data_IF_743677195254
#
_entry.id   IF_743677195254
#
_cell.length_a   1.000
_cell.length_b   1.000
_cell.length_c   1.000
_cell.angle_alpha   90.00
_cell.angle_beta   90.00
_cell.angle_gamma   90.00
#
_symmetry.space_group_name_H-M   'P 1'
#
loop_
_entity.id
_entity.type
_entity.pdbx_description
1 polymer ?
#
# COMPACT_ATOMS: atom_id res chain seq x y z
N UNK A 1 25.52 8.73 -15.86
CA UNK A 1 24.62 8.31 -15.14
C UNK A 1 23.68 10.25 -14.77
N UNK A 2 24.41 10.45 -13.88
CA UNK A 2 23.64 12.15 -14.13
C UNK A 2 23.13 12.77 -14.77
N UNK A 3 24.17 12.30 -15.59
CA UNK A 3 23.68 13.55 -17.26
C UNK A 3 22.41 12.51 -18.00
N UNK A 4 21.88 11.13 -17.74
CA UNK A 4 20.66 10.52 -18.31
C UNK A 4 19.63 10.82 -17.58
N UNK A 5 20.09 11.23 -16.00
CA UNK A 5 19.10 11.61 -15.41
C UNK A 5 18.76 13.16 -15.65
N UNK A 6 19.64 13.77 -15.99
CA UNK A 6 19.18 15.35 -16.31
C UNK A 6 18.64 15.12 -17.94
N UNK A 7 19.01 14.79 -18.67
CA UNK A 7 18.11 14.98 -20.00
C UNK A 7 16.92 14.07 -19.89
N UNK A 8 16.59 13.19 -19.26
CA UNK A 8 15.19 13.02 -18.88
C UNK A 8 13.88 14.01 -18.18
N UNK A 9 15.02 14.80 -17.36
CA UNK A 9 14.45 16.32 -16.32
C UNK A 9 14.29 17.69 -17.40
N UNK A 10 15.15 17.64 -18.05
CA UNK A 10 15.09 19.05 -18.36
C UNK A 10 15.29 19.48 -19.52
N UNK A 11 14.05 20.41 -19.67
CA UNK A 11 13.42 21.22 -20.71
C UNK A 11 12.00 21.39 -21.63
N UNK A 12 11.15 20.50 -21.53
CA UNK A 12 10.13 20.67 -22.17
C UNK A 12 9.03 20.49 -21.26
N UNK A 13 8.95 19.57 -20.10
CA UNK A 13 8.10 18.90 -19.47
C UNK A 13 7.29 19.63 -17.88
N UNK A 14 8.03 20.22 -17.93
CA UNK A 14 7.57 21.58 -16.53
C UNK A 14 6.13 22.59 -17.51
N UNK A 15 6.21 22.17 -18.54
CA UNK A 15 4.96 22.46 -19.10
C UNK A 15 3.56 21.86 -19.38
N UNK A 16 3.83 20.60 -19.16
CA UNK A 16 2.33 19.84 -19.08
C UNK A 16 1.59 19.41 -17.94
N UNK A 17 2.00 20.13 -17.00
CA UNK A 17 1.12 20.47 -15.37
C UNK A 17 0.01 22.31 -16.27
N UNK A 18 -0.45 22.02 -17.01
CA UNK A 18 -1.29 22.90 -17.54
C UNK A 18 -2.25 22.89 -16.23
N UNK A 19 -2.84 24.32 -16.10
CA UNK A 19 -4.00 24.21 -14.42
C UNK A 19 -5.19 22.98 -15.10
N UNK A 20 -5.37 23.04 -16.40
CA UNK A 20 -6.85 22.16 -17.11
C UNK A 20 -6.54 20.49 -16.56
N UNK A 21 -5.19 20.07 -16.41
CA UNK A 21 -5.02 18.53 -16.52
C UNK A 21 -4.38 18.17 -14.70
N UNK A 22 -4.09 19.61 -13.84
CA UNK A 22 -4.71 19.43 -12.23
C UNK A 22 -5.36 19.70 -11.71
N UNK A 23 -6.82 20.32 -12.32
CA UNK A 23 -7.88 20.51 -11.77
C UNK A 23 -8.53 19.34 -11.88
N UNK A 24 -8.69 18.44 -12.65
CA UNK A 24 -9.58 16.89 -12.15
C UNK A 24 -8.82 16.09 -11.57
N UNK A 25 -7.66 16.35 -11.40
CA UNK A 25 -6.28 15.23 -10.16
C UNK A 25 -7.22 15.89 -8.92
N UNK A 26 -6.75 17.67 -9.01
CA UNK A 26 -7.47 18.29 -7.61
C UNK A 26 -8.61 17.97 -7.14
N UNK A 27 -10.12 17.68 -8.01
CA UNK A 27 -11.19 17.61 -7.98
C UNK A 27 -10.97 15.95 -7.06
N UNK A 28 -10.65 14.79 -8.14
CA UNK A 28 -10.87 13.55 -8.00
C UNK A 28 -10.41 13.34 -6.40
N UNK A 29 -9.38 13.85 -6.05
CA UNK A 29 -8.49 13.83 -4.70
C UNK A 29 -9.71 14.49 -3.26
N UNK A 30 -9.39 15.83 -3.90
CA UNK A 30 -10.75 16.81 -2.78
C UNK A 30 -12.57 16.26 -2.77
N UNK A 31 -13.19 16.18 -3.68
CA UNK A 31 -14.49 15.53 -3.30
C UNK A 31 -14.75 14.75 -2.84
N UNK A 32 -13.84 13.28 -2.47
CA UNK A 32 -14.73 12.21 -1.93
C UNK A 32 -14.18 12.57 -0.50
N UNK A 33 -13.32 13.07 -0.14
CA UNK A 33 -12.64 13.48 1.50
C UNK A 33 -13.67 14.68 1.63
N UNK A 34 -14.08 15.55 0.86
CA UNK A 34 -15.52 16.86 1.49
C UNK A 34 -16.76 15.86 1.17
N UNK A 35 -17.05 14.70 0.63
CA UNK A 35 -18.42 13.91 1.12
C UNK A 35 -18.07 12.93 2.22
N UNK A 36 -17.04 12.56 2.59
CA UNK A 36 -16.93 12.16 3.47
C UNK A 36 -16.71 12.77 4.87
N UNK A 37 -16.44 13.84 4.63
CA UNK A 37 -16.74 14.91 6.29
C UNK A 37 -18.43 15.58 5.77
N UNK A 38 -18.78 15.63 5.19
CA UNK A 38 -20.53 15.94 4.87
C UNK A 38 -21.19 14.96 5.46
N UNK A 39 -20.81 13.51 5.10
CA UNK A 39 -21.31 13.07 5.35
C UNK A 39 -21.50 12.46 7.15
N UNK A 40 -19.93 12.90 7.60
CA UNK A 40 -19.58 12.36 9.23
C UNK A 40 -20.28 13.72 9.96
N UNK A 41 -20.24 14.75 8.97
CA UNK A 41 -20.94 16.08 9.98
C UNK A 41 -22.93 15.90 10.05
N UNK A 42 -22.98 15.09 9.01
CA UNK A 42 -24.68 15.03 9.03
C UNK A 42 -25.12 13.87 10.00
N UNK A 43 -24.20 12.43 9.62
CA UNK A 43 -24.41 11.49 10.96
C UNK A 43 -24.32 12.05 12.56
N UNK A 44 -23.69 12.96 12.54
CA UNK A 44 -23.25 13.56 13.86
C UNK A 44 -24.80 14.48 14.19
N UNK A 45 -25.13 14.85 13.34
CA UNK A 45 -25.67 15.91 13.39
C UNK A 45 -27.42 15.53 13.91
N UNK A 46 -27.70 14.33 12.67
CA UNK A 46 -29.24 13.71 13.06
C UNK A 46 -29.18 12.50 13.78
N UNK A 47 -27.53 11.60 14.14
CA UNK A 47 -28.14 10.58 14.80
C UNK A 47 -28.56 10.82 16.30
N UNK A 48 -29.56 10.20 17.14
CA UNK A 48 -29.88 10.54 18.06
C UNK A 48 -28.95 10.33 19.51
N UNK A 49 -28.24 10.90 20.20
CA UNK A 49 -27.76 10.83 21.06
C UNK A 49 -27.89 10.23 23.23
N UNK A 50 -27.90 8.41 22.55
CA UNK A 50 -28.73 7.72 23.44
C UNK A 50 -27.24 7.12 24.04
N UNK A 51 -26.87 7.60 24.84
CA UNK A 51 -25.66 6.82 25.69
C UNK A 51 -25.68 6.02 27.02
N UNK A 52 -25.67 4.85 26.48
CA UNK A 52 -25.25 3.64 27.73
C UNK A 52 -24.48 2.87 28.18
N UNK A 53 -24.20 2.76 29.39
CA UNK A 53 -22.71 1.57 29.55
C UNK A 53 -22.05 0.41 28.38
N UNK A 54 -23.28 -0.05 28.53
CA UNK A 54 -23.01 -1.38 27.69
C UNK A 54 -23.43 -0.98 26.03
N UNK A 55 -23.71 0.15 25.40
CA UNK A 55 -23.12 0.57 23.80
C UNK A 55 -21.89 1.15 23.69
N UNK A 56 -20.76 1.16 25.31
CA UNK A 56 -19.48 1.78 24.82
C UNK A 56 -18.83 -0.28 25.43
N UNK A 57 -19.59 -0.55 26.10
CA UNK A 57 -18.79 -1.96 26.39
C UNK A 57 -18.41 -2.75 25.07
N UNK A 58 -17.16 -3.77 25.11
CA UNK A 58 -17.11 -4.28 24.02
C UNK A 58 -17.76 -5.35 23.57
N UNK A 59 -18.34 -5.89 22.84
CA UNK A 59 -19.36 -6.97 22.34
C UNK A 59 -18.61 -8.31 22.75
N UNK A 60 -19.16 -8.89 23.51
CA UNK A 60 -19.35 -10.31 23.95
C UNK A 60 -20.10 -11.29 23.67
N UNK A 61 -21.11 -11.10 22.81
CA UNK A 61 -22.29 -12.02 22.64
C UNK A 61 -23.40 -12.30 23.58
N UNK A 62 -23.57 -10.42 24.09
CA UNK A 62 -24.35 -10.13 25.28
C UNK A 62 -23.62 -10.62 26.53
N UNK A 63 -22.47 -11.53 26.73
CA UNK A 63 -22.25 -11.19 28.18
C UNK A 63 -21.46 -9.65 28.42
N UNK A 64 -21.20 -10.06 29.78
CA UNK A 64 -20.53 -8.39 30.00
C UNK A 64 -19.21 -8.86 29.80
N UNK A 65 -18.03 -7.84 29.11
CA UNK A 65 -17.12 -8.75 28.91
C UNK A 65 -15.77 -8.33 30.01
N UNK A 66 -15.47 -9.13 30.42
CA UNK A 66 -14.53 -9.96 31.73
C UNK A 66 -13.19 -10.55 31.14
N UNK A 67 -12.25 -9.86 31.77
CA UNK A 67 -10.94 -10.57 31.89
C UNK A 67 -9.94 -9.13 30.72
N UNK A 68 -8.50 -9.88 30.42
CA UNK A 68 -8.16 -9.62 29.80
C UNK A 68 -8.42 -10.29 28.11
N UNK A 69 -8.26 -9.32 27.20
CA UNK A 69 -8.46 -10.10 25.90
C UNK A 69 -7.62 -11.28 25.76
N UNK A 70 -8.47 -12.24 24.96
CA UNK A 70 -7.46 -13.61 25.20
C UNK A 70 -7.54 -12.95 23.54
N UNK A 71 -6.56 -12.55 22.43
CA UNK A 71 -6.60 -12.57 21.58
C UNK A 71 -5.03 -12.31 21.34
N UNK A 72 -4.45 -13.84 20.29
CA UNK A 72 -3.48 -14.19 20.14
C UNK A 72 -3.28 -12.83 18.90
N UNK A 73 -2.46 -11.79 18.76
CA UNK A 73 -2.42 -11.35 17.62
C UNK A 73 -1.15 -12.23 16.77
N UNK A 74 -2.27 -12.73 16.28
CA UNK A 74 -1.52 -13.92 14.73
C UNK A 74 -0.70 -12.90 13.91
N UNK A 75 0.66 -13.08 14.23
CA UNK A 75 1.61 -12.30 12.73
C UNK A 75 1.35 -12.99 11.95
N UNK A 76 0.49 -13.73 11.54
CA UNK A 76 0.26 -14.92 10.14
C UNK A 76 0.21 -13.68 8.99
N UNK A 77 -0.08 -12.36 9.24
CA UNK A 77 -0.29 -11.94 8.05
C UNK A 77 1.39 -11.34 7.60
N UNK A 78 1.78 -10.80 9.15
CA UNK A 78 3.18 -10.36 8.50
C UNK A 78 4.33 -11.24 7.27
N UNK A 79 4.21 -12.40 7.10
CA UNK A 79 5.19 -13.15 5.94
C UNK A 79 4.42 -12.50 4.71
N UNK A 80 2.83 -11.92 4.45
CA UNK A 80 2.33 -12.21 3.18
C UNK A 80 2.78 -10.85 2.72
N UNK A 81 3.19 -9.41 4.22
CA UNK A 81 3.74 -8.13 4.04
C UNK A 81 4.55 -8.43 3.24
N UNK A 82 5.83 -9.39 3.87
CA UNK A 82 7.05 -9.62 3.50
C UNK A 82 7.41 -9.75 1.47
N UNK A 83 6.29 -10.84 1.43
CA UNK A 83 6.29 -11.26 -0.27
C UNK A 83 5.31 -9.92 -0.98
N UNK A 84 4.78 -8.80 -0.35
CA UNK A 84 4.31 -7.95 -0.87
C UNK A 84 5.26 -7.23 -1.27
N UNK A 85 6.01 -6.82 -0.49
CA UNK A 85 7.27 -5.56 -1.00
C UNK A 85 8.51 -6.21 -1.34
N UNK A 86 8.58 -7.45 -1.96
CA UNK A 86 9.30 -7.88 -2.42
C UNK A 86 9.01 -7.95 -3.69
N UNK A 87 7.38 -8.23 -4.23
CA UNK A 87 7.11 -8.38 -5.17
C UNK A 87 6.96 -6.62 -5.88
N UNK A 88 6.12 -6.14 -5.14
CA UNK A 88 5.97 -4.24 -5.56
C UNK A 88 7.05 -3.80 -6.59
N UNK A 89 8.43 -3.63 -6.28
CA UNK A 89 9.62 -3.13 -6.77
C UNK A 89 9.65 -3.63 -8.18
N UNK A 90 9.27 -5.25 -8.06
CA UNK A 90 9.43 -5.76 -9.39
C UNK A 90 8.23 -5.34 -10.73
N UNK A 91 7.23 -5.15 -9.95
CA UNK A 91 5.90 -4.77 -11.09
C UNK A 91 6.41 -3.29 -11.49
N UNK A 92 6.87 -1.96 -10.59
CA UNK A 92 7.58 -1.03 -10.58
C UNK A 92 8.41 -1.01 -11.59
N UNK A 93 9.52 -1.99 -11.57
CA UNK A 93 10.51 -2.14 -12.73
C UNK A 93 10.44 -2.38 -14.27
N UNK A 94 9.12 -3.60 -14.04
CA UNK A 94 8.54 -4.19 -15.08
C UNK A 94 7.96 -3.17 -15.87
N UNK A 95 6.94 -1.88 -15.28
CA UNK A 95 5.94 -1.10 -15.47
C UNK A 95 7.32 0.02 -16.67
N UNK A 96 8.44 0.38 -15.67
CA UNK A 96 8.69 1.48 -15.83
C UNK A 96 10.14 1.00 -17.37
N UNK A 97 10.04 -0.19 -17.04
CA UNK A 97 10.85 -1.06 -18.30
C UNK A 97 10.14 -1.05 -19.34
N UNK A 98 9.21 -1.44 -19.53
CA UNK A 98 8.36 -1.50 -20.82
C UNK A 98 7.85 -0.09 -21.49
N UNK A 99 7.55 0.90 -20.77
CA UNK A 99 7.61 2.34 -20.97
C UNK A 99 8.36 2.95 -21.73
N UNK A 100 10.04 2.42 -21.61
CA UNK A 100 11.43 2.98 -22.16
C UNK A 100 11.78 1.72 -23.43
N UNK A 101 11.04 0.59 -23.52
CA UNK A 101 11.34 -0.53 -24.21
C UNK A 101 11.48 -0.22 -25.65
N UNK A 102 10.81 0.71 -26.11
CA UNK A 102 10.60 0.98 -27.55
C UNK A 102 12.10 2.17 -28.25
N UNK A 103 12.80 3.15 -26.95
CA UNK A 103 14.24 3.57 -27.11
C UNK A 103 14.86 3.08 -27.11
N UNK A 104 15.21 2.13 -26.69
CA UNK A 104 16.86 1.71 -25.60
C UNK A 104 16.60 -0.03 -25.76
N UNK A 105 15.92 -1.03 -26.68
CA UNK A 105 15.74 -1.75 -26.15
C UNK A 105 16.68 -2.63 -25.42
N UNK A 106 17.70 -3.07 -26.37
CA UNK A 106 18.95 -3.81 -25.68
C UNK A 106 19.42 -3.14 -24.24
N UNK A 107 19.96 -1.89 -23.86
CA UNK A 107 20.13 -1.32 -22.73
C UNK A 107 19.30 -1.79 -21.54
N UNK A 108 17.83 -0.97 -22.03
CA UNK A 108 16.42 -1.62 -21.04
C UNK A 108 16.55 -3.13 -20.62
N UNK A 109 16.44 -3.77 -22.07
CA UNK A 109 16.09 -5.26 -21.82
C UNK A 109 17.20 -5.86 -20.85
N UNK A 110 18.51 -5.45 -21.01
CA UNK A 110 19.88 -6.08 -19.99
C UNK A 110 19.91 -5.98 -18.49
N UNK A 111 19.39 -4.27 -18.41
CA UNK A 111 18.63 -4.02 -17.43
C UNK A 111 17.81 -4.37 -16.56
N UNK A 112 16.91 -4.77 -17.29
CA UNK A 112 15.79 -5.65 -16.57
C UNK A 112 16.12 -7.06 -16.14
N UNK A 113 16.75 -7.86 -17.35
CA UNK A 113 16.81 -8.60 -16.84
C UNK A 113 17.98 -8.90 -15.42
N UNK A 114 18.93 -7.42 -15.54
CA UNK A 114 19.91 -7.86 -14.33
C UNK A 114 18.71 -7.65 -12.82
N UNK A 115 18.22 -6.62 -13.23
CA UNK A 115 17.62 -6.95 -11.81
C UNK A 115 16.29 -7.45 -11.64
N UNK A 116 15.98 -8.07 -12.86
CA UNK A 116 14.64 -9.43 -11.88
C UNK A 116 15.69 -10.33 -11.05
N UNK A 117 17.03 -10.79 -11.90
CA UNK A 117 18.21 -11.48 -11.18
C UNK A 117 18.70 -11.47 -9.66
N UNK A 118 18.32 -9.75 -9.83
CA UNK A 118 18.50 -9.20 -8.34
C UNK A 118 17.77 -9.82 -7.49
N UNK A 119 15.96 -9.13 -7.88
CA UNK A 119 15.02 -9.25 -7.11
C UNK A 119 14.59 -10.17 -7.04
N UNK A 120 14.71 -11.43 -7.62
CA UNK A 120 14.85 -12.78 -7.25
C UNK A 120 15.01 -13.35 -6.52
N UNK A 121 16.35 -13.19 -5.65
CA UNK A 121 16.78 -13.39 -4.58
C UNK A 121 15.72 -13.20 -3.31
N UNK A 122 15.49 -12.16 -3.06
CA UNK A 122 14.41 -11.54 -2.03
C UNK A 122 13.21 -11.98 -2.01
N UNK A 123 12.58 -12.84 -3.56
CA UNK A 123 11.72 -12.85 -3.64
C UNK A 123 11.36 -14.56 -2.79
N UNK A 124 12.40 -15.32 -3.64
CA UNK A 124 12.29 -16.63 -2.83
C UNK A 124 12.93 -16.59 -1.62
N UNK A 125 13.34 -15.79 -0.60
CA UNK A 125 13.52 -15.86 1.08
C UNK A 125 12.51 -15.47 0.98
N UNK A 126 10.94 -14.15 0.42
CA UNK A 126 9.92 -14.11 1.22
C UNK A 126 8.88 -15.26 1.29
N UNK A 127 8.93 -16.12 -0.08
CA UNK A 127 8.04 -17.44 -0.38
C UNK A 127 8.43 -17.95 0.47
N UNK A 128 9.72 -18.34 0.97
CA UNK A 128 10.13 -19.48 2.16
C UNK A 128 9.75 -19.01 3.08
N UNK A 129 9.75 -17.68 3.98
CA UNK A 129 9.31 -16.99 5.11
C UNK A 129 8.18 -17.22 4.70
N UNK A 130 7.26 -17.21 3.72
CA UNK A 130 5.59 -17.36 4.12
C UNK A 130 5.37 -18.98 3.98
N UNK A 131 5.79 -19.48 3.80
CA UNK A 131 5.80 -21.28 4.03
C UNK A 131 5.80 -21.71 5.46
N UNK A 132 6.60 -20.72 6.15
CA UNK A 132 6.86 -21.39 7.40
C UNK A 132 6.17 -20.12 8.27
N UNK A 133 5.10 -20.87 8.42
CA UNK A 133 4.19 -20.30 9.34
C UNK A 133 4.25 -20.62 10.99
N UNK A 134 5.26 -21.51 10.72
CA UNK A 134 5.28 -21.66 12.59
C UNK A 134 6.67 -20.64 13.26
N UNK A 135 6.87 -19.88 12.27
CA UNK A 135 8.05 -18.68 12.72
C UNK A 135 7.16 -17.69 13.23
N UNK A 136 6.06 -17.26 12.47
CA UNK A 136 5.30 -16.59 12.85
C UNK A 136 4.08 -16.48 13.91
N UNK A 137 4.26 -17.44 14.42
CA UNK A 137 3.02 -17.64 15.39
C UNK A 137 4.07 -17.56 16.75
N UNK A 138 3.64 -16.46 17.48
CA UNK A 138 3.85 -16.21 18.74
C UNK A 138 3.94 -17.06 19.56
N UNK A 139 5.06 -17.99 20.02
CA UNK A 139 4.99 -19.15 21.05
C UNK A 139 4.57 -18.25 22.62
N UNK A 140 4.00 -19.44 22.86
CA UNK A 140 3.45 -19.36 24.69
C UNK A 140 4.08 -19.87 25.28
N UNK A 141 4.86 -19.14 25.99
CA UNK A 141 5.36 -19.35 26.97
C UNK A 141 5.06 -18.74 28.06
#
# INVERSE_FOLDING_TARGET
MLHILELLFTGAEVSLLSISSLLPVFLALTLPVAALLVGFFLSRLFTPRDYSKEKYDRFEAGNPPTGRARGYLAMQYYPYLVVFLTVEPVLIFIFLSIMSLHEYTLLVGSLFAILTIILALPLAFALDSARRLKLWIMRRD
#
